data_IF_887557205709
#
_entry.id   IF_887557205709
#
_cell.length_a   1.000
_cell.length_b   1.000
_cell.length_c   1.000
_cell.angle_alpha   90.00
_cell.angle_beta   90.00
_cell.angle_gamma   90.00
#
_symmetry.space_group_name_H-M   'P 1'
#
loop_
_entity.id
_entity.type
_entity.pdbx_description
1 polymer ?
#
# COMPACT_ATOMS: atom_id res chain seq x y z
N UNK A 1 10.93 3.72 12.28
CA UNK A 1 10.69 3.17 10.99
C UNK A 1 9.38 2.07 11.08
N UNK A 2 8.73 2.12 9.91
CA UNK A 2 7.65 1.51 8.87
C UNK A 2 8.18 0.55 8.40
N UNK A 3 7.93 -0.68 8.18
CA UNK A 3 8.48 -1.61 6.94
C UNK A 3 6.71 -2.33 6.96
N UNK A 4 6.62 -2.76 5.69
CA UNK A 4 5.38 -3.62 4.91
C UNK A 4 5.93 -4.67 3.74
N UNK A 5 5.64 -5.57 4.44
CA UNK A 5 6.30 -6.41 3.33
C UNK A 5 5.42 -7.35 2.50
N UNK A 6 5.09 -7.59 1.05
CA UNK A 6 4.33 -8.16 0.14
C UNK A 6 2.65 -8.55 0.95
N UNK A 7 2.04 -6.73 0.87
CA UNK A 7 0.73 -6.92 1.53
C UNK A 7 -0.15 -7.07 -0.03
N UNK A 8 -1.03 -8.00 0.76
CA UNK A 8 -2.29 -8.40 -0.28
C UNK A 8 -3.24 -7.96 1.02
N UNK A 9 -4.51 -7.24 -0.70
CA UNK A 9 -5.80 -6.87 0.22
C UNK A 9 -7.47 -7.18 -0.79
N UNK A 10 -7.86 -7.73 -0.04
CA UNK A 10 -9.36 -8.45 -1.34
C UNK A 10 -10.47 -7.97 -0.76
N UNK A 11 -11.25 -7.16 -1.63
CA UNK A 11 -12.49 -7.36 -1.47
C UNK A 11 -13.37 -7.92 -2.09
N UNK A 12 -13.60 -9.09 -2.22
CA UNK A 12 -14.87 -9.96 -2.82
C UNK A 12 -13.30 -10.27 -3.74
N UNK A 13 -13.78 -10.25 -5.26
CA UNK A 13 -13.08 -11.10 -6.13
C UNK A 13 -12.16 -9.63 -6.70
N UNK A 14 -11.93 -8.88 -6.48
CA UNK A 14 -11.39 -7.61 -6.27
C UNK A 14 -9.96 -7.64 -5.66
N UNK A 15 -8.80 -7.58 -6.56
CA UNK A 15 -7.27 -7.40 -5.71
C UNK A 15 -7.15 -5.82 -5.44
N UNK A 16 -7.39 -5.25 -4.80
CA UNK A 16 -6.59 -3.74 -4.15
C UNK A 16 -5.43 -3.63 -3.68
N UNK A 17 -4.69 -3.99 -3.07
CA UNK A 17 -3.56 -4.69 -3.15
C UNK A 17 -2.48 -5.87 -3.36
N UNK A 18 -2.31 -6.26 -4.58
CA UNK A 18 -1.38 -7.42 -4.80
C UNK A 18 -0.11 -7.25 -4.55
N UNK A 19 0.75 -7.70 -3.69
CA UNK A 19 1.84 -7.84 -3.50
C UNK A 19 2.82 -6.35 -3.23
N UNK A 20 2.09 -5.52 -2.25
CA UNK A 20 2.96 -4.44 -2.30
C UNK A 20 3.62 -4.31 -0.62
N UNK A 21 5.39 -3.90 -1.18
CA UNK A 21 6.32 -3.61 -0.19
C UNK A 21 6.47 -1.97 -0.32
N UNK A 22 6.64 -1.65 1.28
CA UNK A 22 7.00 -0.29 1.59
C UNK A 22 7.55 0.43 2.94
N UNK A 23 8.86 0.90 2.82
CA UNK A 23 9.50 1.48 4.17
C UNK A 23 9.92 2.72 3.65
N UNK A 24 9.17 3.37 5.10
CA UNK A 24 9.32 4.08 5.58
C UNK A 24 10.42 5.17 6.92
N UNK A 25 11.22 5.65 6.06
CA UNK A 25 12.12 6.07 7.47
C UNK A 25 11.61 7.06 8.20
N UNK A 26 12.10 6.85 9.72
CA UNK A 26 11.96 8.08 10.47
C UNK A 26 12.57 9.17 10.19
N UNK A 27 11.31 9.99 10.88
CA UNK A 27 11.41 11.93 9.98
C UNK A 27 11.12 11.95 8.78
N UNK A 28 11.06 11.25 8.16
CA UNK A 28 10.19 11.46 6.06
C UNK A 28 8.76 11.64 6.58
N UNK A 29 8.31 11.95 5.74
CA UNK A 29 7.04 12.53 4.91
C UNK A 29 6.69 11.38 3.67
N UNK A 30 5.64 10.67 3.82
CA UNK A 30 5.84 9.16 2.34
C UNK A 30 3.91 9.84 2.49
N UNK A 31 4.23 10.23 0.67
CA UNK A 31 2.93 10.63 0.19
C UNK A 31 2.52 9.32 -0.89
N UNK A 32 1.59 8.45 -0.96
CA UNK A 32 0.90 7.42 -2.13
C UNK A 32 0.28 7.91 -3.17
N UNK A 33 0.02 8.41 -4.19
CA UNK A 33 -0.52 8.72 -5.47
C UNK A 33 -0.60 7.86 -6.58
N UNK A 34 -1.96 7.85 -7.26
CA UNK A 34 -2.65 7.08 -8.29
C UNK A 34 -4.06 6.89 -8.53
N UNK A 35 -4.28 6.35 -9.34
CA UNK A 35 -5.85 6.32 -9.75
C UNK A 35 -6.72 6.18 -8.84
N UNK A 36 -8.27 6.34 -8.61
CA UNK A 36 -9.05 5.52 -7.86
C UNK A 36 -9.11 4.39 -8.19
N UNK A 37 -8.85 3.39 -7.13
CA UNK A 37 -9.27 1.71 -6.69
C UNK A 37 -7.46 1.26 -6.81
N UNK A 38 -6.60 2.20 -7.07
CA UNK A 38 -5.49 1.71 -6.73
C UNK A 38 -4.46 1.54 -5.52
N UNK A 39 -5.67 0.98 -4.53
CA UNK A 39 -5.10 0.29 -3.30
C UNK A 39 -4.51 1.40 -2.21
N UNK A 40 -4.59 3.02 -2.36
CA UNK A 40 -4.24 3.92 -1.49
C UNK A 40 -4.78 3.93 -0.25
N UNK A 41 -6.14 3.70 0.09
CA UNK A 41 -7.05 3.76 0.94
C UNK A 41 -7.46 2.55 1.58
N UNK A 42 -7.20 0.96 1.49
CA UNK A 42 -7.76 0.54 0.99
C UNK A 42 -6.01 -0.88 2.00
#
# INVERSE_FOLDING_TARGET
MIVVEDVHKHFGGFHAVDGASLTIDEGSITGLIGPNGAGKTT
#
